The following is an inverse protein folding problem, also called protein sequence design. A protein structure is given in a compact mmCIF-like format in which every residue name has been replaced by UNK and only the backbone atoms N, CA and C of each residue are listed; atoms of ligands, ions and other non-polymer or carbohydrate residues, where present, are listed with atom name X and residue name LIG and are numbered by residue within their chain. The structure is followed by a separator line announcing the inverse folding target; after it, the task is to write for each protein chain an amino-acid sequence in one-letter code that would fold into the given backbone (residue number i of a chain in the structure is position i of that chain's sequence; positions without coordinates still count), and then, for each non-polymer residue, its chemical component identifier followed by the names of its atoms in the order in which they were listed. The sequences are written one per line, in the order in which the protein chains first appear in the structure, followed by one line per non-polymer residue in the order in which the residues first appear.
data_IF_625067571080
#
_entry.id   IF_625067571080
#
_cell.length_a   1.000
_cell.length_b   1.000
_cell.length_c   1.000
_cell.angle_alpha   90.00
_cell.angle_beta   90.00
_cell.angle_gamma   90.00
#
_symmetry.space_group_name_H-M   'P 1'
#
loop_
_entity.id
_entity.type
_entity.pdbx_description
1 polymer ?
#
# COMPACT_ATOMS: atom_id res chain seq x y z
N UNK A 1 16.24 33.09 -28.56
CA UNK A 1 14.60 32.81 -28.09
C UNK A 1 15.66 32.34 -26.77
N UNK A 2 14.28 33.16 -25.72
CA UNK A 2 14.38 32.77 -24.21
C UNK A 2 13.79 31.40 -24.40
N UNK A 3 14.05 29.89 -23.51
CA UNK A 3 13.15 28.48 -23.61
C UNK A 3 12.29 29.21 -22.33
N UNK A 4 10.49 29.55 -22.60
CA UNK A 4 9.62 29.51 -22.11
C UNK A 4 10.28 29.50 -20.32
N UNK A 5 10.42 30.73 -19.56
CA UNK A 5 10.90 29.89 -18.02
C UNK A 5 9.51 28.75 -17.79
N UNK A 6 9.64 27.93 -17.23
CA UNK A 6 8.73 27.20 -16.35
C UNK A 6 8.53 27.53 -14.88
N UNK A 7 8.35 28.96 -14.90
CA UNK A 7 7.84 29.59 -13.84
C UNK A 7 6.11 30.29 -14.39
N UNK A 8 5.78 30.44 -15.52
CA UNK A 8 4.36 30.03 -16.18
C UNK A 8 3.68 29.50 -16.45
N UNK A 9 4.32 27.69 -16.22
CA UNK A 9 3.27 27.08 -16.63
C UNK A 9 2.12 27.01 -15.38
N UNK A 10 0.63 27.26 -15.81
CA UNK A 10 -0.33 27.34 -14.59
C UNK A 10 -0.09 26.10 -14.12
N UNK A 11 -0.06 25.18 -14.17
CA UNK A 11 -0.34 23.72 -13.51
C UNK A 11 1.48 23.22 -13.32
N UNK A 12 1.44 22.27 -11.80
CA UNK A 12 2.53 21.54 -11.24
C UNK A 12 2.83 20.38 -12.57
N UNK A 13 4.22 20.18 -12.32
CA UNK A 13 4.28 18.76 -13.07
C UNK A 13 4.64 18.04 -12.45
N UNK A 14 4.25 17.48 -10.58
CA UNK A 14 4.46 16.50 -9.88
C UNK A 14 2.95 16.07 -10.54
N UNK A 15 3.35 14.14 -10.19
CA UNK A 15 2.28 13.27 -10.01
C UNK A 15 1.21 13.81 -10.21
N UNK A 16 0.28 13.62 -10.93
CA UNK A 16 -1.57 13.83 -10.14
C UNK A 16 -1.90 12.82 -9.60
N UNK A 17 -2.40 13.54 -8.37
CA UNK A 17 -3.30 12.78 -7.56
C UNK A 17 -4.52 12.81 -7.69
N UNK A 18 -5.02 11.84 -6.60
CA UNK A 18 -6.80 11.82 -6.28
C UNK A 18 -7.21 13.69 -5.68
N UNK A 19 -6.15 13.88 -5.21
CA UNK A 19 -6.54 15.38 -3.88
C UNK A 19 -6.38 16.28 -5.04
N UNK A 20 -5.55 16.29 -6.51
CA UNK A 20 -5.14 17.64 -7.12
C UNK A 20 -5.77 17.50 -8.34
N UNK A 21 -7.08 16.77 -8.47
CA UNK A 21 -8.00 16.45 -10.00
C UNK A 21 -8.98 17.02 -9.78
N UNK A 22 -9.76 17.23 -10.67
CA UNK A 22 -11.02 17.59 -10.43
C UNK A 22 -11.82 16.06 -10.73
N UNK A 23 -12.82 16.29 -11.36
CA UNK A 23 -14.43 15.29 -11.64
C UNK A 23 -13.97 14.44 -12.21
N UNK A 24 -13.74 12.91 -12.22
CA UNK A 24 -13.78 12.08 -13.37
C UNK A 24 -12.26 11.74 -13.11
N UNK A 25 -11.51 12.09 -12.28
CA UNK A 25 -10.57 11.40 -11.74
C UNK A 25 -10.22 10.49 -10.99
N UNK A 26 -10.40 9.49 -10.93
CA UNK A 26 -10.07 8.68 -9.74
C UNK A 26 -8.58 7.62 -9.81
N UNK A 27 -7.90 7.94 -8.93
CA UNK A 27 -6.88 7.04 -8.32
C UNK A 27 -6.60 6.30 -7.13
N UNK A 28 -6.21 5.01 -7.18
CA UNK A 28 -6.23 4.23 -6.03
C UNK A 28 -5.15 4.30 -5.42
N UNK A 29 -5.30 3.61 -4.06
CA UNK A 29 -4.43 3.93 -3.44
C UNK A 29 -3.15 2.67 -3.32
N UNK A 30 -3.44 1.90 -4.22
CA UNK A 30 -2.87 0.91 -4.09
C UNK A 30 -2.86 -0.13 -3.05
N UNK A 31 -3.61 0.00 -2.38
CA UNK A 31 -3.98 -1.12 -1.47
C UNK A 31 -3.94 -2.60 -1.53
N UNK A 32 -4.03 -2.67 -2.97
CA UNK A 32 -4.04 -4.72 -3.69
C UNK A 32 -2.45 -4.51 -3.48
N UNK A 33 -1.55 -3.90 -3.27
CA UNK A 33 -0.20 -3.96 -3.78
C UNK A 33 0.28 -4.81 -2.01
N UNK A 34 0.95 -6.11 -2.11
CA UNK A 34 1.54 -5.90 -0.69
C UNK A 34 3.03 -5.23 -0.49
N UNK A 35 3.71 -5.49 0.27
CA UNK A 35 4.71 -4.59 0.85
C UNK A 35 6.10 -6.03 0.01
N UNK A 36 6.16 -5.12 -0.83
CA UNK A 36 7.30 -5.84 -1.62
C UNK A 36 6.91 -6.79 -2.42
N UNK A 37 5.30 -7.00 -2.59
CA UNK A 37 5.00 -7.79 -3.33
C UNK A 37 4.04 -7.93 -4.47
N UNK A 38 3.29 -8.97 -5.25
CA UNK A 38 2.99 -9.14 -5.87
C UNK A 38 1.41 -8.00 -5.82
N UNK A 39 0.70 -7.96 -7.08
CA UNK A 39 -0.62 -7.16 -6.82
C UNK A 39 -1.47 -8.13 -6.80
N UNK A 40 -2.32 -7.88 -5.35
CA UNK A 40 -3.81 -8.89 -5.11
C UNK A 40 -5.25 -9.01 -5.70
N UNK A 41 -4.88 -7.38 -6.42
CA UNK A 41 -5.98 -7.57 -7.13
C UNK A 41 -7.31 -6.76 -6.01
N UNK A 42 -8.17 -6.34 -6.71
CA UNK A 42 -9.43 -6.08 -5.58
C UNK A 42 -10.44 -7.04 -4.55
N UNK A 43 -10.56 -6.55 -3.82
CA UNK A 43 -11.35 -7.67 -2.85
C UNK A 43 -12.50 -7.80 -3.24
N UNK A 44 -13.61 -6.77 -4.18
CA UNK A 44 -14.89 -7.09 -4.60
C UNK A 44 -15.22 -6.70 -5.93
N UNK A 45 -16.20 -6.42 -6.29
CA UNK A 45 -17.00 -6.39 -7.53
C UNK A 45 -17.52 -4.75 -7.85
N UNK A 46 -18.00 -4.10 -8.29
CA UNK A 46 -19.05 -3.47 -8.38
C UNK A 46 -20.21 -3.81 -9.25
N UNK A 47 -21.18 -3.59 -8.32
CA UNK A 47 -22.36 -4.21 -9.19
C UNK A 47 -23.58 -3.53 -9.52
N UNK A 48 -23.55 -3.15 -10.80
CA UNK A 48 -24.92 -2.27 -11.64
C UNK A 48 -26.03 -2.12 -11.02
N UNK A 49 -26.21 -3.79 -10.98
CA UNK A 49 -28.05 -3.53 -10.94
C UNK A 49 -28.12 -3.98 -8.86
N UNK A 50 -29.06 -3.51 -8.39
CA UNK A 50 -29.53 -4.00 -7.14
C UNK A 50 -28.90 -2.60 -5.80
N UNK A 51 -29.19 -3.00 -4.92
CA UNK A 51 -28.88 -1.99 -3.96
C UNK A 51 -27.82 -1.40 -3.43
N UNK A 52 -26.98 -3.27 -3.57
CA UNK A 52 -25.73 -2.78 -2.97
C UNK A 52 -24.89 -2.38 -3.91
N UNK A 53 -24.23 -1.51 -4.46
CA UNK A 53 -23.16 -1.28 -5.14
C UNK A 53 -21.75 -1.50 -5.41
N UNK A 54 -21.33 -2.51 -4.51
CA UNK A 54 -20.49 -3.15 -3.94
C UNK A 54 -20.55 -4.02 -4.02
N UNK A 55 -20.23 -5.61 -3.99
CA UNK A 55 -19.90 -6.99 -3.24
C UNK A 55 -18.64 -7.39 -2.90
N UNK A 56 -18.23 -7.44 -1.77
CA UNK A 56 -17.11 -8.23 -1.22
C UNK A 56 -17.47 -9.59 -1.25
N UNK A 57 -15.63 -9.66 -1.80
CA UNK A 57 -15.74 -11.67 -2.35
C UNK A 57 -14.71 -11.82 -1.19
N UNK A 58 -15.13 -12.65 -0.51
CA UNK A 58 -14.13 -13.25 1.21
C UNK A 58 -13.24 -14.06 0.28
N UNK A 59 -12.99 -14.72 -0.35
CA UNK A 59 -11.73 -15.59 -1.61
C UNK A 59 -11.02 -14.55 -1.67
N UNK A 60 -11.18 -12.83 -1.70
CA UNK A 60 -9.91 -12.28 -2.76
C UNK A 60 -9.84 -10.95 -1.35
N UNK A 61 -10.52 -11.90 0.00
CA UNK A 61 -10.15 -10.41 1.18
C UNK A 61 -8.89 -11.59 1.58
N UNK A 62 -7.92 -10.52 1.67
CA UNK A 62 -6.95 -11.33 2.94
C UNK A 62 -7.49 -11.38 3.98
N UNK A 63 -6.44 -12.72 4.10
CA UNK A 63 -6.69 -13.66 5.68
C UNK A 63 -5.17 -13.60 6.21
N UNK A 64 -4.70 -12.70 7.42
CA UNK A 64 -3.68 -13.19 7.85
C UNK A 64 -4.02 -14.26 8.80
N UNK A 65 -3.06 -15.24 8.80
CA UNK A 65 -2.91 -16.47 9.72
C UNK A 65 -2.16 -16.01 10.67
N UNK A 66 -2.57 -15.65 12.03
CA UNK A 66 -1.32 -16.01 12.99
C UNK A 66 -1.46 -17.11 14.12
N UNK A 67 -0.81 -17.71 14.86
CA UNK A 67 -0.48 -18.74 15.35
C UNK A 67 -1.01 -18.53 17.00
N UNK A 68 -1.53 -19.56 17.61
CA UNK A 68 -1.77 -19.00 19.11
C UNK A 68 -0.50 -18.45 19.85
N UNK A 69 -0.57 -17.50 20.71
CA UNK A 69 0.33 -17.10 21.39
C UNK A 69 0.99 -17.38 21.93
N UNK A 70 0.88 -18.29 22.50
CA UNK A 70 1.82 -19.71 23.74
C UNK A 70 2.88 -20.05 22.77
N UNK A 71 2.74 -20.34 21.42
CA UNK A 71 3.78 -20.77 20.62
C UNK A 71 4.59 -19.71 19.97
N UNK A 72 4.10 -18.31 19.94
CA UNK A 72 5.48 -17.16 19.52
C UNK A 72 6.12 -17.16 20.68
N UNK A 73 5.35 -16.93 22.08
CA UNK A 73 6.05 -16.91 23.31
C UNK A 73 7.26 -17.78 23.82
N UNK A 74 6.81 -19.69 23.27
CA UNK A 74 7.76 -20.04 23.41
C UNK A 74 8.60 -20.13 22.39
N UNK A 75 8.95 -19.62 21.44
CA UNK A 75 9.99 -19.54 20.15
C UNK A 75 10.97 -19.06 20.30
N UNK A 76 11.70 -19.96 20.38
CA UNK A 76 13.22 -19.63 20.56
C UNK A 76 13.68 -18.20 19.75
N UNK A 77 13.24 -18.11 18.87
CA UNK A 77 13.59 -16.65 17.76
C UNK A 77 13.19 -15.13 18.34
N UNK A 78 13.59 -14.98 19.08
CA UNK A 78 13.53 -12.81 19.31
C UNK A 78 14.09 -12.27 18.02
N UNK A 79 13.94 -11.06 18.32
CA UNK A 79 13.93 -10.09 16.87
C UNK A 79 15.53 -9.88 16.95
N UNK A 80 16.24 -9.76 15.77
CA UNK A 80 17.37 -9.49 15.70
C UNK A 80 18.31 -8.93 16.77
N UNK A 81 18.40 -8.12 17.29
CA UNK A 81 19.04 -7.20 18.58
C UNK A 81 18.27 -7.85 19.98
N UNK A 82 19.87 -8.61 20.39
CA UNK A 82 19.98 -8.87 21.86
C UNK A 82 21.00 -7.50 22.19
N UNK A 83 20.36 -6.68 23.37
CA UNK A 83 20.81 -5.74 23.55
C UNK A 83 22.72 -6.29 24.25
N UNK A 84 23.26 -7.54 24.06
CA UNK A 84 24.27 -7.93 24.33
C UNK A 84 24.95 -7.97 23.20
N UNK A 85 24.85 -7.88 21.93
CA UNK A 85 25.06 -8.38 20.73
C UNK A 85 26.13 -7.00 20.24
N UNK A 86 27.63 -7.16 20.17
CA UNK A 86 28.62 -6.22 20.09
C UNK A 86 28.40 -5.55 18.63
N UNK A 87 28.18 -4.13 18.76
CA UNK A 87 28.27 -3.61 17.40
C UNK A 87 29.49 -4.55 16.50
N UNK A 88 28.95 -4.49 15.14
CA UNK A 88 30.16 -4.73 13.77
C UNK A 88 30.76 -3.27 13.87
N UNK A 89 32.10 -3.59 13.85
CA UNK A 89 32.86 -2.25 13.45
C UNK A 89 32.72 -1.40 12.12
N UNK A 90 32.29 -0.43 11.74
CA UNK A 90 32.37 0.02 10.42
C UNK A 90 33.73 0.26 10.06
N UNK A 91 33.75 -0.51 8.51
CA UNK A 91 35.23 -0.04 7.72
C UNK A 91 35.14 1.57 7.86
#
# INVERSE_FOLDING_TARGET
MFPTLARLSKASRRPLTSKRAGKDFYKGTRQTALPGGPRTGAPGKHVIRGKAKYRLLDEKVRIFIAPPIEAIESSPVRGPFDSSSPCPDRP
#
